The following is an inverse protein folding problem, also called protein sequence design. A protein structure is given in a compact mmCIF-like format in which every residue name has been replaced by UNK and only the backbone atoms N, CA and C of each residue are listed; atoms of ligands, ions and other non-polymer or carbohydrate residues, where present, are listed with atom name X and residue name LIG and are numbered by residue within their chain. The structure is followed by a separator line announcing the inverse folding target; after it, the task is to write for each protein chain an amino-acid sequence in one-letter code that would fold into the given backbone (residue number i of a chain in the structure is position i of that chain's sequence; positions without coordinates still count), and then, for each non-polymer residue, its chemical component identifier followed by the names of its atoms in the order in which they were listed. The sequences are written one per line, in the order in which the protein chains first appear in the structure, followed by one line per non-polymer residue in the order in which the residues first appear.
data_IF_610803430881
#
_entry.id   IF_610803430881
#
_cell.length_a   1.000
_cell.length_b   1.000
_cell.length_c   1.000
_cell.angle_alpha   90.00
_cell.angle_beta   90.00
_cell.angle_gamma   90.00
#
_symmetry.space_group_name_H-M   'P 1'
#
loop_
_entity.id
_entity.type
_entity.pdbx_description
1 polymer ?
#
# COMPACT_ATOMS: atom_id res chain seq x y z
N UNK A 1 -53.96 -29.20 -34.16
CA UNK A 1 -53.06 -28.36 -33.91
C UNK A 1 -52.69 -26.98 -33.73
N UNK A 2 -52.12 -27.05 -32.17
CA UNK A 2 -51.66 -25.30 -31.70
C UNK A 2 -51.30 -24.76 -31.89
N UNK A 3 -51.65 -24.04 -33.17
CA UNK A 3 -50.46 -22.88 -33.24
C UNK A 3 -49.80 -21.64 -32.46
N UNK A 4 -49.04 -20.99 -32.77
CA UNK A 4 -47.83 -20.04 -31.67
C UNK A 4 -48.73 -19.36 -30.68
N UNK A 5 -48.00 -19.73 -29.80
CA UNK A 5 -48.18 -18.43 -29.06
C UNK A 5 -47.36 -16.71 -29.04
N UNK A 6 -48.30 -16.16 -29.66
CA UNK A 6 -47.63 -15.01 -30.24
C UNK A 6 -47.46 -13.99 -29.33
N UNK A 7 -46.30 -13.91 -28.57
CA UNK A 7 -46.17 -13.05 -27.73
C UNK A 7 -46.56 -11.23 -28.79
N UNK A 8 -47.55 -10.68 -27.78
CA UNK A 8 -47.75 -9.73 -28.26
C UNK A 8 -46.36 -8.60 -28.55
N UNK A 9 -46.07 -7.97 -29.75
CA UNK A 9 -44.73 -6.67 -29.58
C UNK A 9 -44.87 -6.02 -29.15
N UNK A 10 -43.56 -5.89 -27.93
CA UNK A 10 -42.96 -5.10 -26.88
C UNK A 10 -43.31 -3.92 -27.49
N UNK A 11 -44.12 -2.92 -27.18
CA UNK A 11 -43.94 -1.40 -27.47
C UNK A 11 -42.40 -0.71 -27.14
N UNK A 12 -42.11 0.21 -28.02
CA UNK A 12 -41.00 0.92 -27.48
C UNK A 12 -41.14 1.66 -26.39
N UNK A 13 -42.20 2.55 -25.67
CA UNK A 13 -41.93 2.66 -24.52
C UNK A 13 -41.91 1.64 -23.34
N UNK A 14 -42.48 0.38 -23.74
CA UNK A 14 -42.21 -0.40 -22.30
C UNK A 14 -40.62 -1.28 -22.50
N UNK A 15 -40.60 -1.21 -23.26
CA UNK A 15 -38.63 -1.36 -23.99
C UNK A 15 -37.93 -0.46 -22.92
N UNK A 16 -38.19 0.23 -23.56
CA UNK A 16 -37.20 2.21 -22.68
C UNK A 16 -37.33 2.01 -21.25
N UNK A 17 -39.08 1.77 -20.66
CA UNK A 17 -39.04 1.66 -18.95
C UNK A 17 -38.27 0.29 -18.40
N UNK A 18 -38.54 -0.56 -18.95
CA UNK A 18 -37.57 -1.87 -18.97
C UNK A 18 -36.30 -1.76 -18.65
N UNK A 19 -35.02 -0.71 -19.59
CA UNK A 19 -33.93 -0.25 -20.06
C UNK A 19 -33.74 0.36 -18.87
N UNK A 20 -34.76 1.26 -18.60
CA UNK A 20 -34.32 2.78 -17.14
C UNK A 20 -34.53 1.91 -15.80
N UNK A 21 -35.43 0.28 -15.72
CA UNK A 21 -35.77 0.31 -14.49
C UNK A 21 -34.23 -1.20 -14.01
N UNK A 22 -34.02 -1.86 -15.55
CA UNK A 22 -32.48 -2.37 -15.36
C UNK A 22 -31.37 -1.54 -15.27
N UNK A 23 -31.19 -0.18 -15.30
CA UNK A 23 -29.90 0.54 -15.24
C UNK A 23 -30.16 1.08 -13.46
N UNK A 24 -31.30 1.26 -13.22
CA UNK A 24 -31.56 1.40 -11.71
C UNK A 24 -31.19 0.14 -11.00
N UNK A 25 -31.39 -0.86 -11.44
CA UNK A 25 -30.81 -2.42 -10.73
C UNK A 25 -29.78 -2.86 -10.99
N UNK A 26 -28.58 -2.33 -11.97
CA UNK A 26 -27.30 -2.25 -12.04
C UNK A 26 -26.90 -1.19 -11.59
N UNK A 27 -26.89 -0.08 -11.20
CA UNK A 27 -26.31 0.77 -10.36
C UNK A 27 -26.32 0.21 -8.89
N UNK A 28 -27.52 -0.22 -8.55
CA UNK A 28 -27.75 -0.63 -7.02
C UNK A 28 -27.03 -2.34 -6.69
N UNK A 29 -26.89 -2.82 -7.84
CA UNK A 29 -25.85 -3.77 -7.54
C UNK A 29 -24.40 -3.13 -7.52
N UNK A 30 -24.34 -2.11 -8.19
CA UNK A 30 -22.28 -1.46 -8.56
C UNK A 30 -22.36 -0.97 -6.88
N UNK A 31 -23.18 -0.02 -6.49
CA UNK A 31 -23.28 0.33 -5.06
C UNK A 31 -23.17 -1.00 -4.05
N UNK A 32 -23.61 -1.60 -4.49
CA UNK A 32 -23.83 -2.82 -3.16
C UNK A 32 -22.31 -3.37 -3.20
N UNK A 33 -21.73 -3.67 -4.09
CA UNK A 33 -20.27 -4.29 -4.76
C UNK A 33 -19.56 -3.55 -4.33
N UNK A 34 -19.45 -1.71 -4.28
CA UNK A 34 -18.33 -1.17 -3.75
C UNK A 34 -18.64 -0.75 -2.25
N UNK A 35 -19.84 -1.00 -1.93
CA UNK A 35 -19.84 -1.04 0.00
C UNK A 35 -19.12 -2.40 0.15
N UNK A 36 -19.61 -3.92 -0.33
CA UNK A 36 -19.41 -4.63 0.31
C UNK A 36 -17.45 -4.73 -0.11
N UNK A 37 -16.59 -4.50 -1.01
CA UNK A 37 -15.56 -4.31 -1.39
C UNK A 37 -14.84 -3.76 -0.31
N UNK A 38 -15.49 -2.44 0.37
CA UNK A 38 -14.46 -1.09 1.37
C UNK A 38 -15.20 -1.92 2.22
N UNK A 39 -16.09 -2.62 3.04
CA UNK A 39 -16.23 -3.17 4.03
C UNK A 39 -15.19 -4.88 4.58
N UNK A 40 -15.23 -5.33 3.11
CA UNK A 40 -14.14 -6.31 3.12
C UNK A 40 -12.94 -5.97 3.51
N UNK A 41 -12.00 -4.27 2.72
CA UNK A 41 -10.75 -3.74 2.91
C UNK A 41 -11.21 -3.49 4.83
N UNK A 42 -12.00 -3.21 5.03
CA UNK A 42 -12.02 -2.99 6.65
C UNK A 42 -11.82 -3.85 7.53
N UNK A 43 -12.51 -5.38 7.17
CA UNK A 43 -12.21 -7.03 7.95
C UNK A 43 -10.78 -7.08 7.71
N UNK A 44 -10.01 -6.75 6.38
CA UNK A 44 -9.00 -7.28 6.34
C UNK A 44 -7.67 -6.31 7.46
N UNK A 45 -7.80 -4.96 7.43
CA UNK A 45 -7.19 -4.57 8.07
C UNK A 45 -7.89 -4.71 9.90
N UNK A 46 -8.80 -5.28 10.28
CA UNK A 46 -9.20 -5.65 11.61
C UNK A 46 -7.71 -6.89 11.83
N UNK A 47 -8.06 -7.76 10.67
CA UNK A 47 -7.47 -8.90 10.50
C UNK A 47 -5.91 -9.15 10.34
N UNK A 48 -5.45 -7.87 10.35
CA UNK A 48 -3.47 -7.84 10.12
C UNK A 48 -3.34 -8.74 8.90
N UNK A 49 -3.89 -8.36 8.10
CA UNK A 49 -3.63 -9.19 6.78
C UNK A 49 -3.03 -8.02 5.47
N UNK A 50 -2.29 -7.20 6.18
CA UNK A 50 -2.05 -5.81 5.40
C UNK A 50 -0.20 -5.65 5.72
N UNK A 51 -0.17 -6.69 6.47
CA UNK A 51 1.67 -6.69 6.44
C UNK A 51 2.37 -7.05 5.10
N UNK A 52 2.71 -6.47 4.61
CA UNK A 52 3.44 -6.36 2.90
C UNK A 52 4.32 -6.85 3.82
N UNK A 53 5.39 -8.30 2.66
CA UNK A 53 6.54 -8.46 2.24
C UNK A 53 7.11 -7.19 1.42
N UNK A 54 8.23 -7.22 2.46
CA UNK A 54 9.27 -5.89 1.80
C UNK A 54 9.60 -6.86 0.33
N UNK A 55 9.53 -5.66 -0.60
CA UNK A 55 9.83 -6.29 -1.86
C UNK A 55 10.70 -5.15 -1.87
N UNK A 56 11.89 -5.41 -2.70
CA UNK A 56 13.20 -4.32 -3.01
C UNK A 56 12.48 -3.39 -4.06
N UNK A 57 13.01 -1.95 -3.81
CA UNK A 57 12.45 -0.94 -5.09
C UNK A 57 13.15 -1.71 -6.24
N UNK A 58 11.83 -1.37 -7.06
CA UNK A 58 11.79 -1.77 -8.75
C UNK A 58 12.58 -0.27 -9.42
N UNK A 59 13.49 -0.53 -9.74
CA UNK A 59 13.98 1.28 -10.68
C UNK A 59 13.05 1.12 -12.04
N UNK A 60 12.32 2.27 -12.02
CA UNK A 60 11.51 2.29 -13.53
C UNK A 60 12.50 2.00 -14.96
N UNK A 61 11.81 1.63 -15.41
CA UNK A 61 12.35 1.24 -17.28
C UNK A 61 12.44 2.90 -17.81
N UNK A 62 11.93 3.49 -17.21
CA UNK A 62 12.35 5.17 -17.97
C UNK A 62 13.49 5.35 -18.02
N UNK A 63 14.36 5.39 -16.22
CA UNK A 63 15.39 6.00 -16.52
C UNK A 63 16.73 5.38 -17.08
N UNK A 64 16.28 4.07 -17.07
CA UNK A 64 17.32 3.61 -18.30
C UNK A 64 17.19 4.05 -19.46
N UNK A 65 16.22 4.15 -20.08
CA UNK A 65 16.07 4.44 -21.50
C UNK A 65 16.10 5.63 -21.91
N UNK A 66 16.04 6.77 -21.02
CA UNK A 66 16.01 7.97 -21.22
C UNK A 66 16.58 8.99 -21.05
N UNK A 67 17.45 8.58 -19.69
CA UNK A 67 18.53 9.26 -19.37
C UNK A 67 20.06 9.63 -20.04
N UNK A 68 20.59 10.25 -20.46
CA UNK A 68 22.10 9.86 -20.72
C UNK A 68 23.40 9.39 -19.45
N UNK A 69 23.60 8.24 -19.91
CA UNK A 69 24.38 7.50 -18.62
C UNK A 69 25.58 8.85 -18.05
N UNK A 70 25.50 9.71 -18.19
CA UNK A 70 26.04 10.98 -17.36
C UNK A 70 25.43 11.95 -17.55
N UNK A 71 24.95 12.03 -16.35
CA UNK A 71 24.08 13.68 -15.59
C UNK A 71 25.51 14.37 -16.38
N UNK A 72 25.56 15.53 -16.65
CA UNK A 72 26.66 16.87 -16.83
C UNK A 72 27.01 17.29 -15.55
N UNK A 73 26.33 17.34 -14.86
CA UNK A 73 26.68 18.11 -13.73
C UNK A 73 26.27 17.44 -12.17
N UNK A 74 26.73 15.87 -12.65
CA UNK A 74 26.23 15.03 -11.35
C UNK A 74 27.87 14.53 -11.20
N UNK A 75 28.65 14.97 -10.05
CA UNK A 75 29.94 14.86 -9.61
C UNK A 75 30.48 13.00 -9.57
N UNK A 76 29.41 12.24 -8.71
CA UNK A 76 29.32 10.88 -8.81
C UNK A 76 29.57 9.96 -9.26
N UNK A 77 28.50 10.43 -10.41
CA UNK A 77 28.02 9.63 -11.62
C UNK A 77 29.77 9.77 -12.42
N UNK A 78 30.88 10.71 -11.84
CA UNK A 78 32.02 10.58 -12.36
C UNK A 78 33.33 9.52 -11.72
N UNK A 79 32.82 9.04 -11.01
CA UNK A 79 33.64 8.32 -10.13
C UNK A 79 33.83 7.02 -10.71
N UNK A 80 34.90 6.28 -10.30
CA UNK A 80 35.15 4.69 -10.84
C UNK A 80 34.18 3.90 -9.96
N UNK A 81 33.85 2.48 -10.24
CA UNK A 81 33.09 1.89 -10.12
C UNK A 81 33.80 1.56 -8.51
N UNK A 82 34.63 1.29 -8.24
CA UNK A 82 35.25 0.68 -6.68
C UNK A 82 34.34 2.12 -5.77
N UNK A 83 34.80 3.10 -5.89
CA UNK A 83 34.37 4.57 -5.27
C UNK A 83 32.51 4.30 -5.27
N UNK A 84 32.24 3.79 -6.36
CA UNK A 84 30.59 3.99 -6.57
C UNK A 84 30.13 3.06 -5.64
N UNK A 85 30.79 1.64 -6.08
CA UNK A 85 29.87 0.65 -4.63
C UNK A 85 30.52 0.88 -3.42
N UNK A 86 31.36 1.26 -2.80
CA UNK A 86 32.11 1.42 -1.42
C UNK A 86 30.41 3.27 -1.38
N UNK A 87 29.88 3.50 -1.69
CA UNK A 87 29.23 4.56 -1.80
C UNK A 87 27.48 4.09 -1.43
N UNK A 88 27.44 2.87 -2.60
CA UNK A 88 26.14 2.27 -2.76
C UNK A 88 26.33 1.11 -1.30
N UNK A 89 27.26 0.32 -0.55
CA UNK A 89 27.28 -0.56 0.52
C UNK A 89 27.57 0.87 1.68
N UNK A 90 28.13 1.46 1.55
CA UNK A 90 27.77 2.68 3.15
C UNK A 90 26.61 3.63 3.45
N UNK A 91 25.59 2.74 1.86
CA UNK A 91 23.81 3.77 2.24
C UNK A 91 22.96 2.45 3.12
N UNK A 92 23.11 3.28 4.43
CA UNK A 92 22.59 1.80 5.25
C UNK A 92 20.97 1.44 4.62
N UNK A 93 20.09 2.11 4.07
CA UNK A 93 18.71 2.02 3.86
C UNK A 93 19.13 1.53 2.48
N UNK A 94 18.06 0.15 2.13
CA UNK A 94 17.66 0.21 0.17
C UNK A 94 17.36 1.63 -0.05
N UNK A 95 15.98 2.22 0.67
CA UNK A 95 15.64 3.59 0.41
C UNK A 95 16.63 4.61 -0.11
N UNK A 96 17.43 4.69 0.98
CA UNK A 96 18.88 5.72 0.19
C UNK A 96 19.65 5.37 -1.28
N UNK A 97 19.41 3.82 -1.20
CA UNK A 97 20.41 2.81 -2.41
C UNK A 97 19.16 3.23 -3.96
N UNK A 98 18.09 3.43 -3.45
CA UNK A 98 17.02 3.21 -4.52
C UNK A 98 17.04 4.83 -4.88
N UNK A 99 16.80 5.95 -3.97
CA UNK A 99 17.15 6.92 -4.07
C UNK A 99 18.17 7.30 -5.70
N UNK A 100 19.08 7.38 -4.68
CA UNK A 100 20.45 7.13 -5.39
C UNK A 100 20.65 7.22 -7.03
N UNK A 101 19.81 5.49 -6.68
CA UNK A 101 19.80 4.85 -8.07
C UNK A 101 18.59 5.75 -9.07
N UNK A 102 17.95 6.02 -8.81
CA UNK A 102 16.90 7.08 -9.51
C UNK A 102 17.13 8.42 -9.40
N UNK A 103 18.68 9.05 -9.77
CA UNK A 103 19.57 10.33 -10.33
C UNK A 103 20.12 9.93 -11.26
N UNK A 104 20.44 9.16 -11.82
CA UNK A 104 20.79 8.73 -12.92
C UNK A 104 20.75 7.70 -13.30
N UNK A 105 20.97 7.27 -15.08
CA UNK A 105 21.40 5.98 -15.47
C UNK A 105 22.37 5.22 -15.07
N UNK A 106 23.37 5.74 -14.70
CA UNK A 106 24.70 5.01 -14.38
C UNK A 106 24.77 4.63 -12.83
N UNK A 107 23.70 5.33 -12.10
CA UNK A 107 23.64 4.87 -10.83
C UNK A 107 22.18 3.41 -10.71
N UNK A 108 21.42 4.25 -11.34
CA UNK A 108 20.49 2.70 -11.69
C UNK A 108 21.52 1.23 -11.75
N UNK A 109 22.19 1.58 -12.93
CA UNK A 109 22.54 0.22 -13.13
C UNK A 109 23.99 0.00 -12.52
N UNK A 110 24.45 0.80 -11.21
CA UNK A 110 25.14 -0.21 -10.23
C UNK A 110 24.39 -0.46 -9.41
N UNK A 111 23.50 0.49 -8.99
CA UNK A 111 22.65 -0.48 -7.95
C UNK A 111 22.28 -2.04 -8.73
N UNK A 112 21.19 -1.82 -10.07
CA UNK A 112 21.22 -3.21 -10.17
C UNK A 112 21.88 -4.36 -10.13
N UNK A 113 23.01 -4.27 -10.62
CA UNK A 113 24.32 -5.09 -10.86
C UNK A 113 24.75 -5.86 -9.29
N UNK A 114 24.95 -4.61 -7.98
CA UNK A 114 24.96 -4.56 -6.91
C UNK A 114 23.99 -5.50 -6.17
N UNK A 115 22.39 -5.00 -6.03
CA UNK A 115 21.79 -5.28 -5.15
C UNK A 115 21.52 -7.06 -5.18
N UNK A 116 21.67 -7.90 -6.02
CA UNK A 116 21.86 -8.86 -5.89
C UNK A 116 23.18 -10.06 -6.00
N UNK A 117 24.16 -8.94 -6.37
CA UNK A 117 25.30 -9.76 -6.00
C UNK A 117 25.68 -10.32 -4.41
N UNK A 118 26.60 -11.71 -4.66
CA UNK A 118 26.36 -11.60 -3.49
C UNK A 118 28.47 -12.05 -3.10
N UNK A 119 28.78 -11.88 -1.80
CA UNK A 119 29.87 -12.27 -1.64
C UNK A 119 30.32 -13.31 -0.47
N UNK A 120 31.41 -13.96 -0.48
CA UNK A 120 31.28 -15.17 0.17
C UNK A 120 32.34 -14.49 1.94
N UNK A 121 31.90 -14.30 3.09
CA UNK A 121 32.67 -13.71 3.82
C UNK A 121 32.45 -14.48 4.72
N UNK A 122 33.41 -14.69 5.82
CA UNK A 122 34.29 -15.82 6.62
C UNK A 122 33.56 -14.77 8.25
N UNK A 123 32.66 -15.63 8.69
CA UNK A 123 32.31 -15.19 10.13
C UNK A 123 32.51 -16.33 10.68
N UNK A 124 33.39 -16.23 11.94
CA UNK A 124 33.64 -17.87 12.97
C UNK A 124 34.03 -18.77 12.48
N UNK A 125 35.40 -18.51 11.19
CA UNK A 125 35.64 -19.31 10.41
C UNK A 125 35.16 -20.26 9.65
N UNK A 126 33.15 -19.76 9.69
CA UNK A 126 32.16 -20.69 8.68
C UNK A 126 32.25 -19.46 7.65
N UNK A 127 32.64 -20.12 6.08
CA UNK A 127 32.19 -19.18 4.63
C UNK A 127 30.80 -19.31 4.68
N UNK A 128 30.20 -17.82 4.93
CA UNK A 128 28.76 -17.71 5.01
C UNK A 128 28.59 -16.75 3.53
N UNK A 129 27.58 -17.21 2.55
CA UNK A 129 27.25 -16.21 1.77
C UNK A 129 26.51 -15.06 1.74
N UNK A 130 27.18 -14.06 2.23
CA UNK A 130 26.12 -13.19 2.29
C UNK A 130 26.11 -11.67 0.78
N UNK A 131 24.65 -10.86 0.87
CA UNK A 131 24.66 -10.11 -0.08
C UNK A 131 25.54 -8.90 -0.03
N UNK A 132 25.96 -8.40 -0.89
CA UNK A 132 27.11 -7.27 -1.19
C UNK A 132 26.57 -6.27 -0.87
N UNK A 133 25.22 -5.84 -0.85
CA UNK A 133 24.60 -4.92 -0.20
C UNK A 133 23.80 -5.19 1.31
N UNK A 134 24.01 -4.34 2.79
CA UNK A 134 23.18 -5.19 3.33
C UNK A 134 21.89 -5.05 2.96
N UNK A 135 21.72 -6.56 3.68
CA UNK A 135 20.08 -6.83 3.04
C UNK A 135 19.37 -6.91 4.81
N UNK A 136 18.57 -6.20 5.61
CA UNK A 136 17.82 -6.86 6.98
C UNK A 136 17.54 -8.15 6.57
N UNK A 137 18.11 -9.05 7.49
CA UNK A 137 17.67 -10.65 7.60
C UNK A 137 16.31 -10.65 7.69
N UNK A 138 15.60 -10.17 8.74
CA UNK A 138 14.12 -10.20 8.82
C UNK A 138 13.82 -8.50 8.35
N UNK A 139 12.96 -8.42 7.50
CA UNK A 139 12.07 -7.22 7.41
C UNK A 139 10.82 -7.21 7.90
N UNK A 140 10.76 -6.33 8.94
CA UNK A 140 10.26 -6.09 10.14
C UNK A 140 9.15 -4.09 9.26
N UNK A 141 8.28 -4.36 9.86
CA UNK A 141 7.23 -3.05 9.55
C UNK A 141 7.91 -1.83 9.63
N UNK A 142 8.96 -1.83 10.25
CA UNK A 142 9.61 -0.42 10.58
C UNK A 142 10.55 -0.19 9.46
N UNK A 143 11.74 -1.46 9.24
CA UNK A 143 12.20 -1.19 8.16
C UNK A 143 11.59 -0.54 7.18
N UNK A 144 10.62 -0.99 6.48
CA UNK A 144 9.31 -0.43 5.46
C UNK A 144 8.88 0.62 5.37
N UNK A 145 8.35 1.34 7.32
CA UNK A 145 7.97 2.45 7.40
C UNK A 145 9.26 3.43 7.03
N UNK A 146 10.48 3.13 7.25
CA UNK A 146 11.65 3.98 7.16
C UNK A 146 12.14 4.13 5.51
N UNK A 147 11.60 3.12 4.60
CA UNK A 147 11.76 3.90 3.61
C UNK A 147 10.64 4.41 2.90
N UNK A 148 9.39 4.09 3.21
CA UNK A 148 8.33 5.24 2.99
C UNK A 148 8.46 6.62 3.35
N UNK A 149 8.75 6.41 4.49
CA UNK A 149 8.46 8.25 5.36
C UNK A 149 9.73 8.50 4.87
N UNK A 150 10.80 8.44 3.92
CA UNK A 150 12.03 8.92 3.18
C UNK A 150 11.54 9.46 1.69
N UNK A 151 11.02 8.17 0.84
CA UNK A 151 10.36 8.26 -0.15
C UNK A 151 9.36 9.14 -0.63
N UNK A 152 8.78 9.56 0.23
CA UNK A 152 7.79 10.81 0.07
C UNK A 152 7.99 12.00 0.73
N UNK A 153 8.39 12.99 -0.81
CA UNK A 153 8.79 14.04 -0.50
C UNK A 153 7.53 14.89 0.30
N UNK A 154 6.48 14.36 0.36
CA UNK A 154 5.51 15.05 1.18
C UNK A 154 5.05 14.99 2.65
N UNK A 155 6.08 14.40 3.36
CA UNK A 155 5.38 13.93 4.61
C UNK A 155 4.95 14.71 5.36
N UNK A 156 5.43 16.35 5.23
CA UNK A 156 5.37 17.66 5.83
C UNK A 156 4.06 18.41 5.00
N UNK A 157 3.41 17.84 4.00
CA UNK A 157 3.09 18.60 3.19
C UNK A 157 1.93 18.15 2.82
N UNK A 158 0.65 17.80 3.21
CA UNK A 158 -0.35 17.14 2.88
C UNK A 158 -1.59 17.69 1.84
N UNK A 159 -0.91 18.45 1.26
CA UNK A 159 -1.65 18.86 -0.25
C UNK A 159 -1.58 17.84 -1.34
N UNK A 160 -0.99 16.62 -1.38
CA UNK A 160 -0.33 16.24 -2.27
C UNK A 160 -1.70 14.94 -2.15
N UNK A 161 -1.84 14.63 -3.77
CA UNK A 161 -2.63 12.89 -3.92
C UNK A 161 -2.30 11.92 -3.21
N UNK A 162 -0.76 11.80 -2.44
CA UNK A 162 -0.58 10.37 -1.64
C UNK A 162 -0.14 10.95 -0.14
N UNK A 163 -0.94 10.35 0.92
CA UNK A 163 -0.80 10.80 1.96
C UNK A 163 -0.65 9.27 2.28
N UNK A 164 1.15 8.86 3.44
CA UNK A 164 1.38 7.80 4.21
C UNK A 164 0.61 7.51 5.50
N UNK A 165 0.25 6.16 5.17
CA UNK A 165 -0.18 5.96 6.85
C UNK A 165 0.71 4.79 7.21
N UNK A 166 0.90 5.17 8.74
CA UNK A 166 1.85 4.76 9.55
C UNK A 166 1.44 3.21 10.02
N UNK A 167 0.16 3.13 10.22
CA UNK A 167 -0.39 1.81 10.80
C UNK A 167 -0.66 0.69 9.43
N UNK A 168 -1.20 0.87 8.58
CA UNK A 168 -1.17 0.22 7.46
C UNK A 168 0.52 0.30 6.40
N UNK A 169 1.53 1.26 6.91
CA UNK A 169 2.62 1.17 6.09
C UNK A 169 1.93 1.56 4.76
N UNK A 170 1.84 2.36 4.19
CA UNK A 170 1.24 2.63 2.87
C UNK A 170 0.92 4.04 1.95
N UNK A 171 1.44 4.54 1.21
CA UNK A 171 0.97 5.12 0.37
C UNK A 171 -0.59 5.31 -0.02
N UNK A 172 -1.43 6.12 0.44
CA UNK A 172 -3.09 6.58 0.18
C UNK A 172 -3.49 7.31 -0.69
N UNK A 173 -3.98 6.81 -1.81
CA UNK A 173 -4.44 8.00 -2.53
C UNK A 173 -5.90 8.31 -2.10
N UNK A 174 -5.62 10.00 -1.60
CA UNK A 174 -6.52 10.70 -1.27
C UNK A 174 -7.58 10.88 -1.97
N UNK A 175 -7.33 10.97 -3.08
CA UNK A 175 -8.20 11.58 -4.51
C UNK A 175 -9.53 10.30 -4.36
N UNK A 176 -8.94 8.71 -4.30
CA UNK A 176 -10.19 7.52 -4.00
C UNK A 176 -11.36 7.35 -3.20
N UNK A 177 -12.49 7.21 -3.66
CA UNK A 177 -13.14 7.79 -2.68
C UNK A 177 -13.29 6.65 -1.33
N UNK A 178 -12.89 4.96 -1.50
CA UNK A 178 -12.53 4.38 -0.12
C UNK A 178 -11.80 5.30 0.91
N UNK A 179 -10.59 5.92 0.52
CA UNK A 179 -10.37 6.86 1.44
C UNK A 179 -10.93 8.07 1.73
N UNK A 180 -11.99 8.45 1.54
CA UNK A 180 -12.47 9.30 1.70
C UNK A 180 -12.67 9.59 3.54
N UNK A 181 -12.85 10.68 4.20
CA UNK A 181 -13.11 10.77 5.57
C UNK A 181 -11.60 11.71 6.46
N UNK A 182 -11.91 11.62 7.71
CA UNK A 182 -10.68 12.55 8.82
C UNK A 182 -9.92 11.15 8.76
N UNK A 183 -9.11 11.38 8.68
CA UNK A 183 -6.91 10.71 9.02
C UNK A 183 -7.08 10.68 10.56
N UNK A 184 -7.06 9.84 11.01
CA UNK A 184 -6.35 10.03 12.74
C UNK A 184 -5.00 9.96 12.82
N UNK A 185 -4.31 9.82 14.03
CA UNK A 185 -3.02 9.72 14.43
C UNK A 185 -2.50 11.34 14.66
N UNK A 186 -1.92 10.95 15.65
CA UNK A 186 -1.00 12.94 16.08
C UNK A 186 0.06 12.78 14.85
N UNK A 187 0.08 14.12 14.20
CA UNK A 187 1.20 14.33 13.54
C UNK A 187 2.37 15.26 14.21
N UNK A 188 1.84 15.69 15.23
CA UNK A 188 2.66 16.51 16.17
C UNK A 188 3.43 15.96 16.89
N UNK A 189 2.74 14.18 17.10
CA UNK A 189 3.99 13.53 17.77
C UNK A 189 4.99 13.45 17.59
N UNK A 190 5.79 14.04 18.63
CA UNK A 190 7.53 13.63 18.47
C UNK A 190 8.35 12.80 17.92
N UNK A 191 7.37 11.51 17.77
CA UNK A 191 8.15 10.21 17.53
C UNK A 191 7.75 9.91 15.99
N UNK A 192 6.90 10.84 15.22
CA UNK A 192 6.80 11.25 13.98
C UNK A 192 7.16 12.90 13.30
N UNK A 193 7.53 13.32 14.15
CA UNK A 193 8.29 14.48 13.83
C UNK A 193 9.60 14.48 12.97
N UNK A 194 9.93 15.57 12.09
CA UNK A 194 11.23 15.00 11.79
C UNK A 194 10.93 13.51 10.36
N UNK A 195 9.93 13.18 10.63
CA UNK A 195 10.10 11.57 9.67
C UNK A 195 10.42 10.26 10.32
N UNK A 196 10.22 10.43 11.58
CA UNK A 196 10.39 9.64 12.50
C UNK A 196 9.94 8.41 12.06
N UNK A 197 10.55 7.13 11.71
CA UNK A 197 9.94 5.75 11.78
C UNK A 197 10.68 5.03 12.70
N UNK A 198 9.81 5.29 13.56
CA UNK A 198 10.14 3.95 15.29
C UNK A 198 8.36 3.22 15.47
N UNK A 199 8.86 1.95 16.54
CA UNK A 199 7.95 1.85 16.76
C UNK A 199 6.86 2.39 17.16
N UNK A 200 7.04 3.46 17.52
CA UNK A 200 6.03 4.52 18.20
C UNK A 200 5.66 5.23 17.42
N UNK A 201 5.95 5.61 16.58
CA UNK A 201 5.43 6.27 15.37
C UNK A 201 4.88 5.11 14.63
N UNK A 202 5.03 4.36 14.48
CA UNK A 202 3.81 3.26 13.80
C UNK A 202 2.52 3.00 14.63
N UNK A 203 2.70 3.52 15.87
CA UNK A 203 1.01 3.52 16.29
C UNK A 203 0.69 4.94 16.70
N UNK A 204 1.08 6.04 16.67
CA UNK A 204 0.62 7.17 16.96
C UNK A 204 0.42 8.26 15.82
N UNK A 205 1.73 7.99 14.63
CA UNK A 205 1.57 8.59 13.85
C UNK A 205 0.15 8.19 12.82
N UNK A 206 0.43 9.37 11.56
CA UNK A 206 -1.03 9.70 10.71
C UNK A 206 -1.85 8.05 10.39
N UNK A 207 -3.05 7.79 10.15
CA UNK A 207 -3.90 6.52 9.77
C UNK A 207 -4.45 7.25 9.40
N UNK A 208 -5.13 6.37 7.90
CA UNK A 208 -5.94 6.20 6.70
C UNK A 208 -6.97 6.39 7.32
N UNK A 209 -8.43 6.72 6.92
CA UNK A 209 -9.87 6.64 7.45
C UNK A 209 -10.47 5.28 7.22
N UNK A 210 -9.65 4.39 6.67
CA UNK A 210 -10.19 2.87 6.68
C UNK A 210 -9.50 2.41 7.98
N UNK A 211 -8.28 2.66 8.34
CA UNK A 211 -7.53 2.41 9.30
C UNK A 211 -7.96 2.54 10.83
N UNK A 212 -8.70 3.57 10.59
CA UNK A 212 -9.52 4.50 11.82
C UNK A 212 -10.92 3.86 11.95
N UNK A 213 -11.32 3.69 10.98
CA UNK A 213 -12.94 3.22 10.97
C UNK A 213 -12.47 1.40 11.88
N UNK A 214 -11.43 0.83 10.91
CA UNK A 214 -11.41 -0.50 12.02
C UNK A 214 -10.75 -0.72 13.52
N UNK A 215 -9.95 0.34 13.54
CA UNK A 215 -10.20 0.71 15.06
C UNK A 215 -11.55 0.96 15.59
N UNK A 216 -12.14 1.64 15.48
CA UNK A 216 -13.83 2.06 15.92
C UNK A 216 -14.75 0.74 16.04
N UNK A 217 -14.36 0.26 14.95
CA UNK A 217 -15.13 -1.00 14.71
C UNK A 217 -14.84 -2.35 15.78
N UNK A 218 -13.57 -2.31 15.82
CA UNK A 218 -12.89 -2.82 16.92
C UNK A 218 -13.10 -2.42 17.80
N UNK A 219 -13.20 -1.22 18.66
CA UNK A 219 -13.49 -0.71 19.65
C UNK A 219 -14.67 -1.37 19.95
N UNK A 220 -15.96 -1.20 19.01
CA UNK A 220 -16.69 -1.66 19.30
C UNK A 220 -17.38 -3.10 19.41
N UNK A 221 -16.59 -3.70 18.39
CA UNK A 221 -16.48 -5.35 19.17
C UNK A 221 -16.37 -5.63 20.45
N UNK A 222 -15.65 -4.84 21.17
CA UNK A 222 -14.86 -4.69 22.16
C UNK A 222 -16.35 -4.38 23.82
N UNK A 223 -17.11 -3.46 23.40
CA UNK A 223 -18.46 -3.11 23.99
C UNK A 223 -19.19 -4.04 24.44
N UNK A 224 -19.64 -4.44 25.86
CA UNK A 224 -20.59 -5.47 25.93
C UNK A 224 -21.59 -5.34 25.38
N UNK A 225 -22.04 -4.22 24.95
CA UNK A 225 -23.16 -4.21 24.39
C UNK A 225 -23.44 -4.67 22.59
N UNK A 226 -22.29 -4.77 22.20
CA UNK A 226 -22.23 -4.85 20.70
C UNK A 226 -22.25 -6.65 20.67
N UNK A 227 -21.26 -6.59 21.98
CA UNK A 227 -21.37 -8.84 21.80
C UNK A 227 -22.78 -8.98 22.32
N UNK A 228 -23.36 -8.55 22.91
CA UNK A 228 -24.90 -8.98 23.02
C UNK A 228 -25.71 -8.73 21.80
N UNK A 229 -26.14 -7.85 21.39
CA UNK A 229 -26.00 -7.40 19.88
C UNK A 229 -25.70 -8.67 18.44
N UNK A 230 -24.49 -8.86 18.69
CA UNK A 230 -23.84 -9.78 18.08
C UNK A 230 -24.78 -11.15 18.42
N UNK A 231 -24.51 -11.68 19.67
CA UNK A 231 -25.29 -13.13 20.12
C UNK A 231 -27.14 -12.76 19.56
N UNK A 232 -27.22 -11.98 19.94
CA UNK A 232 -29.16 -11.84 19.19
C UNK A 232 -29.05 -11.57 17.38
N UNK A 233 -28.17 -10.93 16.67
CA UNK A 233 -28.08 -11.27 15.57
C UNK A 233 -27.87 -12.84 15.14
N UNK A 234 -26.65 -13.56 15.77
CA UNK A 234 -26.67 -14.98 15.36
C UNK A 234 -28.04 -15.44 15.70
N UNK A 235 -28.71 -15.20 16.60
CA UNK A 235 -30.15 -16.06 17.36
C UNK A 235 -31.57 -15.73 15.85
N UNK A 236 -31.26 -14.76 15.23
CA UNK A 236 -31.90 -14.62 13.96
C UNK A 236 -31.09 -15.49 12.62
N UNK A 237 -31.28 -16.84 12.68
CA UNK A 237 -31.50 -17.17 11.40
C UNK A 237 -32.26 -17.41 10.78
N UNK A 238 -32.73 -16.96 9.52
CA UNK A 238 -33.61 -17.05 8.94
C UNK A 238 -33.57 -19.05 8.87
N UNK A 239 -34.56 -18.98 9.21
CA UNK A 239 -35.02 -20.66 9.30
C UNK A 239 -35.38 -21.14 7.54
N UNK A 240 -34.06 -21.14 7.00
CA UNK A 240 -34.70 -22.25 5.75
C UNK A 240 -35.89 -22.69 5.71
N UNK A 241 -36.96 -22.53 5.83
CA UNK A 241 -38.16 -23.58 6.20
C UNK A 241 -38.13 -24.36 4.35
N UNK A 242 -37.74 -25.55 4.89
CA UNK A 242 -37.80 -26.83 4.09
C UNK A 242 -38.85 -27.02 3.98
#
# INVERSE_FOLDING_TARGET
MSGPNSAAPITPAARLEAEQELQRHLESITNAMAVITKEKKIVDRMNGHHHFKYKITKIPSEIYLNEASDQPNDPLSKLDNDAMYRIFQSLPLDADRAALALTCKRHADTYELLKEKKWTVTVDGVKKREYYLPRPQRVTDIHRLQVLVRVNKGFMNPEGKWRLCYNCNQLIDTTHPDNQGTWGGDRADPSVENAGATKRARIRGPRCPLCVRADQLQLANHRAEFAQFKRLAKGITMKETA
#
